data_IF_199413001379
#
_entry.id   IF_199413001379
#
_cell.length_a   1.000
_cell.length_b   1.000
_cell.length_c   1.000
_cell.angle_alpha   90.00
_cell.angle_beta   90.00
_cell.angle_gamma   90.00
#
_symmetry.space_group_name_H-M   'P 1'
#
loop_
_entity.id
_entity.type
_entity.pdbx_description
1 polymer ?
#
# COMPACT_ATOMS: atom_id res chain seq x y z
N UNK A 1 -30.28 13.83 42.45
CA UNK A 1 -28.88 13.41 41.83
C UNK A 1 -28.64 13.04 41.09
N UNK A 2 -27.78 13.65 39.69
CA UNK A 2 -28.23 13.83 38.59
C UNK A 2 -26.50 12.83 38.20
N UNK A 3 -26.87 11.48 38.05
CA UNK A 3 -25.97 10.37 37.08
C UNK A 3 -25.34 11.30 37.07
N UNK A 4 -24.12 11.74 35.98
CA UNK A 4 -23.23 12.06 35.07
C UNK A 4 -23.27 10.15 34.20
N UNK A 5 -23.86 10.63 33.60
CA UNK A 5 -22.98 9.51 32.25
C UNK A 5 -21.99 9.82 31.87
N UNK A 6 -21.12 8.77 32.34
CA UNK A 6 -19.25 9.26 31.78
C UNK A 6 -19.44 8.94 30.21
N UNK A 7 -19.04 9.36 29.39
CA UNK A 7 -18.78 9.06 28.12
C UNK A 7 -17.42 8.29 28.08
N UNK A 8 -17.97 6.68 27.39
CA UNK A 8 -16.69 5.82 27.13
C UNK A 8 -16.00 6.45 26.39
N UNK A 9 -14.44 6.52 26.36
CA UNK A 9 -13.09 7.12 25.35
C UNK A 9 -12.81 5.98 24.47
N UNK A 10 -13.27 5.74 23.08
CA UNK A 10 -13.14 4.38 22.58
C UNK A 10 -11.96 4.85 22.17
N UNK A 11 -10.66 4.16 22.20
CA UNK A 11 -8.90 4.98 20.69
C UNK A 11 -9.07 3.56 20.72
N UNK A 12 -8.43 3.70 19.50
CA UNK A 12 -7.53 2.43 18.44
C UNK A 12 -6.13 3.48 18.13
N UNK A 13 -5.01 2.66 18.13
CA UNK A 13 -3.65 2.77 17.37
C UNK A 13 -3.63 1.95 16.20
N UNK A 14 -3.13 2.66 15.18
CA UNK A 14 -2.29 2.38 13.82
C UNK A 14 -0.89 1.87 14.11
N UNK A 15 0.53 1.23 13.84
CA UNK A 15 1.29 1.23 13.60
C UNK A 15 2.07 1.43 12.00
N UNK A 16 2.53 2.45 11.86
CA UNK A 16 2.99 2.82 10.78
C UNK A 16 4.34 2.68 10.93
N UNK A 17 5.19 1.69 9.86
CA UNK A 17 6.60 1.66 10.10
C UNK A 17 6.99 1.88 8.17
N UNK A 18 8.34 2.36 8.33
CA UNK A 18 8.98 2.56 6.80
C UNK A 18 10.54 2.15 6.79
N UNK A 19 10.41 1.37 5.88
CA UNK A 19 11.52 0.91 5.34
C UNK A 19 12.33 1.70 4.16
N UNK A 20 13.62 2.23 3.99
CA UNK A 20 13.94 2.99 3.52
C UNK A 20 15.47 2.34 2.70
N UNK A 21 15.52 2.75 1.36
CA UNK A 21 16.83 2.66 0.50
C UNK A 21 16.90 3.37 -0.28
N UNK A 22 18.22 3.67 -0.47
CA UNK A 22 19.19 4.78 -1.80
C UNK A 22 19.64 4.10 -2.70
N UNK A 23 19.82 4.18 -4.40
CA UNK A 23 20.36 3.71 -5.23
C UNK A 23 20.90 4.59 -5.84
N UNK A 24 22.10 5.22 -6.77
CA UNK A 24 22.52 6.09 -7.61
C UNK A 24 22.81 4.98 -8.78
N UNK A 25 22.21 5.70 -9.99
CA UNK A 25 22.11 5.23 -11.50
C UNK A 25 23.24 5.97 -12.09
N UNK A 26 24.24 5.53 -12.63
CA UNK A 26 25.07 6.30 -13.02
C UNK A 26 25.69 5.61 -14.45
N UNK A 27 25.17 6.89 -15.23
CA UNK A 27 24.89 6.43 -17.04
C UNK A 27 26.27 7.16 -17.66
N UNK A 28 27.25 6.68 -17.50
CA UNK A 28 28.68 6.69 -18.63
C UNK A 28 28.19 7.10 -19.92
N UNK A 29 29.40 7.46 -20.69
CA UNK A 29 28.20 7.94 -22.21
C UNK A 29 27.27 8.59 -22.22
N UNK A 30 26.56 9.33 -21.54
CA UNK A 30 25.67 9.89 -21.71
C UNK A 30 25.12 11.01 -23.04
N UNK A 31 26.42 11.34 -23.47
CA UNK A 31 26.54 12.07 -24.72
C UNK A 31 25.63 10.83 -26.02
N UNK A 32 26.10 9.07 -25.84
CA UNK A 32 25.83 8.43 -26.55
C UNK A 32 24.24 7.97 -26.37
N UNK A 33 23.68 8.08 -25.32
CA UNK A 33 22.18 7.80 -25.30
C UNK A 33 21.02 9.38 -25.60
N UNK A 34 21.62 9.94 -25.78
CA UNK A 34 21.01 11.06 -26.95
C UNK A 34 20.88 10.72 -28.42
N UNK A 35 19.24 10.49 -29.10
CA UNK A 35 19.26 10.44 -30.34
C UNK A 35 18.60 8.99 -30.38
N UNK A 36 18.68 8.21 -28.93
CA UNK A 36 18.53 7.09 -29.24
C UNK A 36 16.40 7.03 -29.27
N UNK A 37 16.16 7.71 -28.90
CA UNK A 37 14.73 7.76 -29.59
C UNK A 37 13.93 7.48 -28.14
N UNK A 38 12.40 8.80 -28.86
CA UNK A 38 11.42 8.66 -27.31
C UNK A 38 10.87 7.24 -27.31
N UNK A 39 10.68 6.82 -25.45
CA UNK A 39 10.52 5.69 -25.10
C UNK A 39 11.65 4.93 -25.21
N UNK A 40 12.68 4.89 -25.67
CA UNK A 40 13.98 4.37 -25.61
C UNK A 40 14.78 4.62 -23.95
N UNK A 41 15.15 3.32 -22.94
CA UNK A 41 15.36 3.53 -21.92
C UNK A 41 16.38 2.97 -21.36
N UNK A 42 17.01 3.34 -20.48
CA UNK A 42 18.54 3.00 -19.66
C UNK A 42 17.45 1.92 -18.41
N UNK A 43 18.21 1.34 -17.76
CA UNK A 43 17.98 0.50 -16.75
C UNK A 43 18.67 0.73 -16.02
N UNK A 44 18.53 0.65 -14.16
CA UNK A 44 19.71 0.43 -13.79
C UNK A 44 19.84 -1.21 -13.20
N UNK A 45 20.76 -1.47 -12.37
CA UNK A 45 20.73 -2.82 -11.33
C UNK A 45 19.96 -2.28 -10.36
N UNK A 46 18.78 -3.67 -10.27
CA UNK A 46 18.15 -4.31 -8.97
C UNK A 46 18.83 -3.47 -7.47
N UNK A 47 18.26 -3.07 -6.87
CA UNK A 47 17.96 -3.06 -5.06
C UNK A 47 17.28 -3.08 -4.63
N UNK A 48 17.28 -3.83 -3.59
CA UNK A 48 16.38 -4.33 -2.76
C UNK A 48 16.45 -2.97 -1.69
N UNK A 49 14.74 -3.22 -0.76
CA UNK A 49 13.99 -2.40 -0.28
C UNK A 49 12.96 -2.84 0.69
N UNK A 50 13.06 -3.15 1.89
CA UNK A 50 11.81 -3.95 2.50
C UNK A 50 11.55 -4.99 1.82
N UNK A 51 12.73 -6.44 1.16
CA UNK A 51 12.37 -7.33 0.42
C UNK A 51 11.33 -7.55 -0.94
N UNK A 52 11.49 -6.12 -1.33
CA UNK A 52 10.94 -6.11 -2.68
C UNK A 52 12.02 -5.74 -3.74
N UNK A 53 12.67 -5.47 -4.82
CA UNK A 53 13.35 -5.74 -5.82
C UNK A 53 13.07 -4.16 -6.65
N UNK A 54 13.78 -3.15 -6.69
CA UNK A 54 13.48 -1.90 -7.41
C UNK A 54 14.22 -1.67 -8.43
N UNK A 55 14.32 -1.16 -9.71
CA UNK A 55 15.17 -0.76 -10.58
C UNK A 55 14.88 0.56 -11.10
N UNK A 56 15.80 1.68 -11.12
CA UNK A 56 15.37 3.02 -11.92
C UNK A 56 14.61 3.01 -13.47
N UNK A 57 14.38 3.42 -13.83
CA UNK A 57 14.25 3.48 -15.55
C UNK A 57 14.24 4.83 -15.90
N UNK A 58 15.52 4.93 -17.27
CA UNK A 58 15.61 6.54 -17.64
C UNK A 58 15.16 6.72 -18.97
N UNK A 59 14.82 7.65 -19.01
CA UNK A 59 14.71 7.91 -20.78
C UNK A 59 15.03 9.19 -20.62
N UNK A 60 16.40 9.23 -21.97
CA UNK A 60 17.33 10.49 -22.34
C UNK A 60 16.34 11.54 -23.16
N UNK A 61 15.29 10.78 -24.19
CA UNK A 61 14.74 11.23 -24.64
C UNK A 61 13.00 11.22 -24.75
N UNK A 62 13.07 11.36 -23.39
CA UNK A 62 11.62 11.32 -22.70
C UNK A 62 10.94 9.71 -23.44
N UNK A 63 9.52 9.64 -22.44
CA UNK A 63 8.71 8.28 -22.37
C UNK A 63 7.98 8.42 -23.35
N UNK A 64 7.33 9.65 -23.95
CA UNK A 64 6.82 9.18 -24.69
C UNK A 64 6.51 10.32 -25.57
N UNK A 65 6.33 10.33 -26.84
CA UNK A 65 6.75 10.97 -28.01
C UNK A 65 5.40 12.38 -28.54
N UNK A 66 4.20 12.15 -27.62
CA UNK A 66 3.35 13.27 -27.78
C UNK A 66 4.04 13.75 -26.60
N UNK A 67 4.53 14.12 -25.53
CA UNK A 67 4.45 15.09 -24.52
C UNK A 67 5.64 15.19 -24.04
N UNK A 68 6.62 14.64 -24.44
CA UNK A 68 8.22 14.49 -23.56
C UNK A 68 8.97 14.38 -24.65
N UNK A 69 9.22 14.82 -25.19
CA UNK A 69 10.37 14.83 -26.51
C UNK A 69 11.42 15.69 -25.79
N UNK A 70 11.31 16.40 -25.24
CA UNK A 70 11.87 17.90 -24.97
C UNK A 70 12.50 17.43 -23.68
N UNK A 71 12.11 16.69 -23.09
CA UNK A 71 12.27 16.54 -21.51
C UNK A 71 13.23 14.83 -21.67
N UNK A 72 14.18 14.60 -20.12
CA UNK A 72 14.31 13.38 -19.74
C UNK A 72 13.40 13.07 -18.90
N UNK A 73 13.24 11.70 -18.87
CA UNK A 73 12.01 11.18 -18.09
C UNK A 73 12.09 10.03 -16.90
N UNK A 74 12.14 9.95 -15.27
CA UNK A 74 12.64 9.07 -14.79
C UNK A 74 11.49 8.32 -13.97
N UNK A 75 11.93 7.13 -14.04
CA UNK A 75 10.36 6.37 -13.00
C UNK A 75 11.42 5.04 -12.58
N UNK A 76 10.62 4.58 -11.45
CA UNK A 76 11.34 3.62 -10.70
C UNK A 76 10.34 2.32 -10.66
N UNK A 77 10.52 1.07 -10.96
CA UNK A 77 9.73 0.07 -11.12
C UNK A 77 10.08 -1.33 -10.55
N UNK A 78 8.80 -1.64 -9.87
CA UNK A 78 8.69 -2.88 -9.14
C UNK A 78 9.12 -4.52 -10.09
N UNK A 79 10.73 -4.92 -9.80
CA UNK A 79 11.36 -5.79 -10.22
C UNK A 79 10.47 -7.62 -9.47
N UNK A 80 10.90 -7.29 -8.42
CA UNK A 80 10.10 -8.64 -7.86
C UNK A 80 8.94 -8.70 -7.76
N UNK A 81 8.73 -9.96 -7.54
CA UNK A 81 6.81 -10.15 -7.04
C UNK A 81 6.59 -9.69 -6.09
N UNK A 82 5.21 -9.48 -5.62
CA UNK A 82 4.64 -9.16 -4.84
C UNK A 82 4.83 -9.99 -3.32
N UNK A 83 5.10 -11.57 -3.36
CA UNK A 83 5.21 -12.47 -2.67
C UNK A 83 6.50 -12.67 -1.74
N UNK A 84 6.60 -11.29 -1.31
CA UNK A 84 7.73 -11.10 -0.68
C UNK A 84 7.89 -11.64 0.61
N UNK A 85 9.26 -12.24 1.40
CA UNK A 85 9.04 -13.45 2.31
C UNK A 85 8.58 -12.48 3.42
N UNK A 86 8.07 -11.35 3.47
CA UNK A 86 7.69 -10.53 4.75
C UNK A 86 6.25 -10.46 4.37
N UNK A 87 5.66 -10.24 3.61
CA UNK A 87 4.56 -9.66 3.36
C UNK A 87 3.46 -10.92 3.88
N UNK A 88 2.98 -11.10 4.92
CA UNK A 88 2.32 -11.95 5.44
C UNK A 88 1.09 -11.20 6.02
N UNK A 89 1.24 -9.54 6.08
CA UNK A 89 0.31 -8.94 6.18
C UNK A 89 -0.92 -8.36 4.75
N UNK A 90 -1.41 -9.15 3.90
CA UNK A 90 -1.93 -9.30 3.10
C UNK A 90 -2.72 -8.44 2.19
N UNK A 91 -1.69 -7.82 2.67
CA UNK A 91 -1.60 -6.05 1.65
C UNK A 91 -1.11 -6.49 0.20
N UNK A 92 -1.70 -6.43 -1.00
CA UNK A 92 -1.98 -6.82 -2.15
C UNK A 92 -1.20 -5.63 -3.22
N UNK A 93 -1.03 -4.67 -2.63
CA UNK A 93 0.01 -3.70 -2.92
C UNK A 93 1.16 -2.93 -2.34
N UNK A 94 1.95 -2.92 -2.54
CA UNK A 94 3.52 -2.20 -1.82
C UNK A 94 2.83 -0.70 -2.08
N UNK A 95 3.00 -0.07 -0.67
CA UNK A 95 2.91 1.76 -0.97
C UNK A 95 4.33 1.86 -0.73
N UNK A 96 4.82 2.85 -1.54
CA UNK A 96 6.05 3.69 -1.46
C UNK A 96 6.16 5.55 -1.25
N UNK A 97 6.39 5.81 -0.95
CA UNK A 97 7.18 7.12 -1.50
C UNK A 97 8.97 6.77 -2.17
N UNK A 98 9.24 7.88 -3.07
CA UNK A 98 9.85 7.75 -4.13
C UNK A 98 10.51 9.21 -4.34
N UNK A 99 11.35 9.12 -3.94
CA UNK A 99 12.47 10.09 -4.10
C UNK A 99 13.39 10.32 -5.32
N UNK A 100 13.06 11.02 -6.42
CA UNK A 100 13.86 11.06 -7.77
C UNK A 100 15.07 12.59 -7.40
N UNK A 101 16.56 12.55 -7.88
CA UNK A 101 17.25 13.69 -7.91
C UNK A 101 18.58 13.09 -9.18
N UNK A 102 18.80 14.57 -9.58
CA UNK A 102 19.99 14.89 -10.16
C UNK A 102 21.11 15.26 -9.56
N UNK A 103 21.97 14.40 -9.89
CA UNK A 103 23.36 14.59 -8.65
C UNK A 103 24.44 15.79 -9.82
N UNK A 104 24.73 16.65 -8.98
CA UNK A 104 25.83 18.07 -9.54
C UNK A 104 26.92 16.97 -9.39
N UNK A 105 27.75 16.28 -10.22
CA UNK A 105 28.88 15.71 -9.80
C UNK A 105 30.40 16.11 -9.51
N UNK A 106 30.26 17.29 -10.25
CA UNK A 106 31.60 18.18 -9.66
C UNK A 106 31.61 18.78 -8.64
N UNK A 107 31.08 18.58 -7.44
CA UNK A 107 31.42 18.90 -5.95
C UNK A 107 31.33 17.43 -5.28
N UNK A 108 32.06 17.40 -4.40
CA UNK A 108 32.44 16.45 -3.80
C UNK A 108 32.55 16.46 -1.62
N UNK A 109 31.10 15.73 -1.28
CA UNK A 109 30.12 15.18 -2.08
C UNK A 109 29.49 15.21 -3.36
N UNK A 110 28.90 14.44 -3.86
CA UNK A 110 28.20 15.15 -5.20
C UNK A 110 26.46 15.66 -4.20
N UNK A 111 26.11 16.49 -4.81
CA UNK A 111 24.84 17.43 -4.34
C UNK A 111 23.40 17.39 -5.40
N UNK A 112 22.70 16.97 -4.78
CA UNK A 112 21.37 16.89 -5.40
C UNK A 112 20.60 18.46 -5.49
N UNK A 113 20.63 18.70 -7.53
CA UNK A 113 20.39 19.54 -7.84
C UNK A 113 18.81 19.87 -8.38
N UNK A 114 18.38 19.03 -8.45
CA UNK A 114 16.84 18.71 -8.64
C UNK A 114 16.02 17.38 -7.70
N UNK A 115 15.53 17.77 -6.74
CA UNK A 115 14.80 16.65 -6.49
C UNK A 115 12.97 16.56 -6.41
N UNK A 116 12.58 15.62 -7.14
CA UNK A 116 11.05 15.13 -6.94
C UNK A 116 10.36 14.34 -5.85
N UNK A 117 9.50 14.60 -5.42
CA UNK A 117 8.71 13.51 -4.45
C UNK A 117 7.79 12.67 -5.04
N UNK A 118 7.38 11.24 -4.83
CA UNK A 118 6.02 10.88 -5.61
C UNK A 118 5.71 9.83 -4.51
N UNK A 119 4.22 9.37 -4.36
CA UNK A 119 3.75 8.64 -3.68
C UNK A 119 3.04 7.48 -4.39
N UNK A 120 3.07 5.89 -4.64
CA UNK A 120 2.72 5.52 -5.42
C UNK A 120 2.09 4.09 -4.90
N UNK A 121 1.55 3.48 -4.98
CA UNK A 121 1.23 1.86 -4.78
C UNK A 121 1.58 0.96 -6.07
N UNK A 122 2.40 0.09 -5.95
CA UNK A 122 2.78 -1.12 -6.53
C UNK A 122 1.78 -2.15 -6.53
N UNK A 123 1.09 -2.33 -7.79
CA UNK A 123 0.05 -3.10 -7.74
C UNK A 123 0.83 -4.73 -8.31
N UNK A 124 2.04 -4.69 -8.70
CA UNK A 124 2.30 -5.96 -9.80
C UNK A 124 3.70 -6.08 -9.84
N UNK A 125 4.50 -7.03 -10.26
CA UNK A 125 5.26 -6.99 -10.76
C UNK A 125 5.47 -6.11 -12.32
N UNK A 126 6.79 -5.16 -12.39
CA UNK A 126 6.44 -3.96 -13.69
C UNK A 126 5.88 -3.14 -13.26
N UNK A 127 4.88 -2.64 -12.10
CA UNK A 127 4.55 -1.90 -12.30
C UNK A 127 5.13 -0.30 -12.21
N UNK A 128 5.55 0.86 -12.33
CA UNK A 128 5.99 2.06 -12.22
C UNK A 128 5.40 2.87 -12.01
N UNK A 129 6.37 4.18 -11.64
CA UNK A 129 6.03 5.46 -11.41
C UNK A 129 7.28 6.27 -11.39
N UNK A 130 7.00 7.38 -11.64
CA UNK A 130 7.91 8.60 -12.05
C UNK A 130 7.62 9.68 -12.34
N UNK A 131 8.37 10.71 -13.00
CA UNK A 131 7.86 11.90 -13.99
C UNK A 131 8.32 11.94 -15.33
N UNK A 132 7.40 11.98 -16.24
CA UNK A 132 7.98 11.86 -17.77
C UNK A 132 8.50 13.13 -18.12
N UNK A 133 7.68 14.18 -17.26
CA UNK A 133 8.48 15.63 -17.56
C UNK A 133 9.82 15.85 -16.34
N UNK A 134 10.67 15.15 -16.27
CA UNK A 134 11.23 15.49 -15.07
C UNK A 134 12.65 16.44 -14.97
N UNK A 135 12.91 16.66 -16.25
CA UNK A 135 13.54 18.04 -16.27
C UNK A 135 13.76 18.18 -17.70
N UNK A 136 13.54 19.48 -18.44
CA UNK A 136 13.43 19.47 -20.11
C UNK A 136 15.51 19.47 -20.42
N UNK A 137 15.62 18.33 -21.64
CA UNK A 137 16.81 18.58 -21.92
C UNK A 137 17.62 19.41 -21.91
N UNK A 138 17.41 21.07 -22.07
CA UNK A 138 18.30 22.27 -22.02
C UNK A 138 18.52 22.64 -20.69
N UNK A 139 17.56 22.30 -19.69
CA UNK A 139 17.95 22.56 -18.06
C UNK A 139 19.48 21.30 -18.11
N UNK A 140 19.30 20.27 -18.15
CA UNK A 140 20.01 19.17 -18.14
C UNK A 140 21.98 19.74 -18.90
N UNK A 141 21.78 20.08 -20.22
CA UNK A 141 22.86 20.67 -20.63
C UNK A 141 23.24 21.58 -20.58
N UNK A 142 22.32 22.55 -19.31
CA UNK A 142 23.01 24.25 -19.16
C UNK A 142 23.38 23.94 -17.24
N UNK A 143 22.75 22.89 -16.56
CA UNK A 143 22.66 22.72 -15.67
C UNK A 143 24.21 21.99 -14.96
N UNK A 144 25.43 21.61 -15.76
CA UNK A 144 26.43 20.95 -15.27
C UNK A 144 26.13 19.51 -14.56
N UNK A 145 25.31 18.96 -14.92
CA UNK A 145 24.82 18.25 -14.04
C UNK A 145 25.43 16.29 -14.97
N UNK A 146 25.74 17.05 -16.18
CA UNK A 146 26.88 16.18 -16.62
C UNK A 146 28.06 16.46 -16.77
N UNK A 147 28.73 15.67 -16.07
CA UNK A 147 30.07 15.72 -15.83
C UNK A 147 30.86 14.30 -16.15
N UNK A 148 32.45 15.08 -17.35
CA UNK A 148 33.23 13.69 -17.43
C UNK A 148 32.03 12.58 -18.77
N UNK A 149 31.12 13.40 -19.78
CA UNK A 149 30.55 12.32 -19.84
C UNK A 149 29.46 11.23 -19.29
N UNK A 150 29.40 11.67 -18.12
CA UNK A 150 28.15 10.82 -17.07
C UNK A 150 27.37 11.63 -16.48
N UNK A 151 25.97 11.11 -16.10
CA UNK A 151 24.62 11.80 -15.70
C UNK A 151 24.28 10.64 -14.69
N UNK A 152 24.89 11.53 -13.26
CA UNK A 152 24.14 10.15 -12.30
C UNK A 152 22.57 10.91 -11.61
N UNK A 153 21.63 10.02 -11.66
CA UNK A 153 20.25 9.50 -10.85
C UNK A 153 20.37 8.82 -9.31
N UNK A 154 19.82 9.50 -8.54
CA UNK A 154 19.62 9.19 -7.38
C UNK A 154 18.12 8.60 -7.43
N UNK A 155 17.80 7.79 -6.71
CA UNK A 155 16.69 7.09 -6.27
C UNK A 155 16.53 6.65 -4.73
N UNK A 156 15.71 7.23 -4.16
CA UNK A 156 15.46 6.76 -2.33
C UNK A 156 13.75 6.15 -2.64
N UNK A 157 13.57 5.12 -2.07
CA UNK A 157 12.34 4.43 -1.87
C UNK A 157 11.99 4.00 -0.22
N UNK A 158 11.21 4.57 0.01
CA UNK A 158 10.47 4.45 1.26
C UNK A 158 9.55 3.68 1.11
N UNK A 159 9.07 2.60 1.46
CA UNK A 159 8.62 1.29 1.64
C UNK A 159 7.41 1.28 3.05
N UNK A 160 6.21 1.56 3.10
CA UNK A 160 5.81 2.16 3.96
C UNK A 160 4.71 0.91 4.37
N UNK A 161 4.55 0.50 5.45
CA UNK A 161 3.55 -1.03 6.05
C UNK A 161 2.96 -0.15 7.29
N UNK A 162 1.60 -0.58 7.25
CA UNK A 162 1.03 -0.38 8.17
C UNK A 162 0.19 -1.22 8.69
N UNK A 163 0.36 -1.70 10.01
CA UNK A 163 -0.16 -2.91 10.65
C UNK A 163 -1.18 -2.24 11.52
N UNK A 164 -2.46 -2.48 11.57
CA UNK A 164 -3.57 -2.28 12.77
C UNK A 164 -2.90 -2.55 13.79
N UNK A 165 -3.04 -1.92 14.97
CA UNK A 165 -3.00 -2.04 16.51
C UNK A 165 -4.50 -2.82 16.72
N UNK A 166 -4.19 -3.84 17.66
CA UNK A 166 -5.26 -4.70 18.50
C UNK A 166 -6.10 -3.04 19.23
N UNK A 167 -7.11 -3.36 18.98
CA UNK A 167 -7.91 -2.51 19.83
C UNK A 167 -7.94 -2.38 21.48
N UNK A 168 -7.04 -1.52 21.57
CA UNK A 168 -6.89 -1.32 23.17
C UNK A 168 -8.11 -1.10 23.86
N UNK A 169 -8.83 -2.16 23.42
CA UNK A 169 -10.35 -2.13 24.48
C UNK A 169 -9.52 -2.35 26.08
N UNK A 170 -9.40 -1.79 27.07
CA UNK A 170 -9.96 -2.34 28.28
C UNK A 170 -10.24 -3.67 27.98
N UNK A 171 -9.68 -4.62 28.35
CA UNK A 171 -10.43 -5.94 28.90
C UNK A 171 -11.09 -5.39 30.16
N UNK A 172 -12.00 -4.50 30.06
CA UNK A 172 -12.89 -4.52 31.53
C UNK A 172 -12.75 -6.03 32.51
N UNK A 173 -12.09 -6.02 33.41
CA UNK A 173 -11.55 -6.76 33.97
C UNK A 173 -12.63 -8.35 34.02
N UNK A 174 -12.28 -8.97 33.03
CA UNK A 174 -13.22 -10.34 33.31
C UNK A 174 -13.90 -10.36 34.81
N UNK A 175 -14.68 -10.04 35.13
CA UNK A 175 -15.68 -10.19 36.51
C UNK A 175 -15.00 -11.49 36.98
N UNK A 176 -14.41 -11.61 38.11
CA UNK A 176 -13.89 -13.11 38.59
C UNK A 176 -15.06 -13.52 38.59
N UNK A 177 -15.02 -14.59 37.92
CA UNK A 177 -15.61 -16.27 37.46
C UNK A 177 -16.95 -16.05 38.59
N UNK A 178 -17.17 -15.32 39.66
CA UNK A 178 -18.29 -15.37 40.89
C UNK A 178 -19.29 -14.34 39.83
N UNK A 179 -19.09 -13.53 39.26
CA UNK A 179 -20.39 -12.85 38.59
C UNK A 179 -21.24 -13.56 37.39
N UNK A 180 -20.76 -14.52 36.68
CA UNK A 180 -21.44 -15.51 35.45
C UNK A 180 -22.09 -16.22 36.19
N UNK A 181 -21.70 -16.70 37.25
CA UNK A 181 -22.98 -17.45 38.06
C UNK A 181 -24.27 -16.77 38.99
N UNK A 182 -23.84 -15.32 39.30
CA UNK A 182 -25.21 -14.65 39.91
C UNK A 182 -25.96 -14.54 38.50
N UNK A 183 -25.52 -14.00 37.70
CA UNK A 183 -26.61 -13.63 36.40
C UNK A 183 -27.01 -14.98 35.77
N UNK A 184 -26.55 -16.06 35.94
CA UNK A 184 -27.69 -17.11 35.62
C UNK A 184 -28.32 -17.92 36.58
N UNK A 185 -27.67 -17.16 38.03
CA UNK A 185 -28.62 -17.90 39.09
C UNK A 185 -29.84 -16.70 38.91
N UNK A 186 -30.38 -15.40 38.72
CA UNK A 186 -30.73 -14.53 38.73
C UNK A 186 -31.59 -14.78 37.50
N UNK A 187 -31.21 -15.15 36.48
CA UNK A 187 -31.93 -15.44 34.86
C UNK A 187 -32.84 -17.17 35.31
N UNK A 188 -32.22 -17.60 35.98
CA UNK A 188 -32.41 -19.19 35.92
C UNK A 188 -33.50 -19.27 37.44
N UNK A 189 -33.38 -18.67 38.52
CA UNK A 189 -34.50 -18.43 39.04
C UNK A 189 -35.53 -17.41 38.96
N UNK A 190 -35.48 -16.01 38.71
CA UNK A 190 -36.00 -15.06 38.47
C UNK A 190 -37.26 -15.16 37.46
N UNK A 191 -36.43 -15.05 36.25
CA UNK A 191 -36.82 -14.72 34.52
C UNK A 191 -37.34 -15.86 34.22
N UNK A 192 -36.60 -17.37 34.31
CA UNK A 192 -37.17 -18.33 33.54
C UNK A 192 -38.75 -18.66 33.71
N UNK A 193 -39.15 -18.57 35.39
CA UNK A 193 -40.34 -18.98 35.30
C UNK A 193 -41.70 -17.86 34.97
N UNK A 194 -40.75 -16.63 34.69
CA UNK A 194 -42.02 -15.52 33.85
C UNK A 194 -41.89 -15.87 32.46
N UNK A 195 -40.63 -15.66 31.80
CA UNK A 195 -40.92 -16.10 30.42
C UNK A 195 -40.96 -17.62 29.94
N UNK A 196 -41.38 -18.61 30.49
CA UNK A 196 -42.23 -20.01 30.04
C UNK A 196 -43.50 -20.32 30.54
N UNK A 197 -43.98 -18.81 30.84
CA UNK A 197 -45.39 -17.99 30.90
C UNK A 197 -46.08 -17.89 29.99
N UNK A 198 -45.12 -16.50 29.20
CA UNK A 198 -45.03 -16.21 27.91
C UNK A 198 -45.19 -16.39 26.82
N UNK A 199 -44.22 -17.35 26.50
CA UNK A 199 -43.66 -18.43 25.01
C UNK A 199 -43.78 -20.01 25.52
N UNK A 200 -44.73 -20.48 26.21
CA UNK A 200 -44.50 -21.92 26.83
C UNK A 200 -45.40 -22.25 25.64
N UNK A 201 -45.50 -22.16 24.59
CA UNK A 201 -46.11 -23.00 23.52
C UNK A 201 -44.99 -23.54 22.27
N UNK A 202 -45.51 -25.00 21.89
CA UNK A 202 -44.54 -24.89 20.97
C UNK A 202 -43.70 -24.11 19.90
N UNK A 203 -44.62 -23.32 18.93
CA UNK A 203 -44.62 -22.22 18.39
C UNK A 203 -43.95 -21.02 19.10
N UNK A 204 -44.01 -20.36 20.47
CA UNK A 204 -43.06 -19.87 20.81
C UNK A 204 -41.94 -19.35 21.07
N UNK A 205 -41.57 -20.99 21.30
CA UNK A 205 -39.83 -21.59 21.38
C UNK A 205 -39.62 -21.48 19.68
N UNK A 206 -39.75 -22.00 18.80
CA UNK A 206 -39.83 -22.22 17.78
C UNK A 206 -38.93 -20.77 17.08
N UNK A 207 -40.40 -20.00 17.41
CA UNK A 207 -39.49 -18.38 17.07
C UNK A 207 -38.78 -17.67 17.98
N UNK A 208 -38.42 -17.79 18.58
CA UNK A 208 -37.20 -18.00 19.51
C UNK A 208 -35.94 -18.24 19.03
N UNK A 209 -35.98 -19.49 18.36
CA UNK A 209 -34.63 -20.20 18.20
C UNK A 209 -34.74 -19.98 16.83
N UNK A 210 -35.94 -19.23 15.86
CA UNK A 210 -35.51 -18.73 14.94
C UNK A 210 -34.97 -18.16 14.51
N UNK A 211 -35.03 -17.04 15.45
CA UNK A 211 -34.50 -15.65 15.53
C UNK A 211 -33.44 -15.49 15.76
N UNK A 212 -33.15 -16.16 17.13
CA UNK A 212 -31.58 -16.54 17.07
C UNK A 212 -30.28 -17.18 16.61
N UNK A 213 -31.39 -18.57 15.55
CA UNK A 213 -30.64 -18.42 14.04
C UNK A 213 -30.54 -17.64 12.90
N UNK A 214 -31.58 -16.67 12.67
CA UNK A 214 -31.83 -15.62 11.78
C UNK A 214 -30.50 -14.61 12.19
N UNK A 215 -30.10 -14.20 13.40
CA UNK A 215 -29.24 -13.40 13.85
C UNK A 215 -27.77 -14.30 13.66
N UNK A 216 -27.49 -15.27 14.21
CA UNK A 216 -26.55 -16.25 13.65
C UNK A 216 -25.94 -16.54 12.18
N UNK A 217 -27.20 -16.32 11.24
CA UNK A 217 -27.14 -16.09 10.09
C UNK A 217 -26.83 -14.94 9.39
N UNK A 218 -27.05 -14.12 10.19
CA UNK A 218 -27.01 -12.71 9.28
C UNK A 218 -24.95 -12.72 9.78
N UNK A 219 -24.95 -12.70 11.32
CA UNK A 219 -23.40 -12.87 11.46
C UNK A 219 -22.23 -13.51 10.84
N UNK A 220 -22.82 -14.56 10.33
CA UNK A 220 -21.93 -15.76 9.56
C UNK A 220 -21.85 -15.35 8.42
N UNK A 221 -23.10 -14.88 7.70
CA UNK A 221 -23.10 -14.26 6.14
C UNK A 221 -22.13 -13.06 6.08
N UNK A 222 -22.07 -12.17 7.08
CA UNK A 222 -21.40 -10.80 7.15
C UNK A 222 -19.47 -11.26 7.10
N UNK A 223 -19.63 -12.18 7.93
CA UNK A 223 -17.71 -13.36 7.72
C UNK A 223 -17.84 -13.65 6.52
N UNK A 224 -18.78 -14.38 5.86
CA UNK A 224 -18.21 -14.93 4.32
C UNK A 224 -18.51 -14.06 2.86
N UNK A 225 -18.74 -12.79 3.16
CA UNK A 225 -19.18 -11.55 2.20
C UNK A 225 -17.65 -10.69 1.74
N UNK A 226 -16.63 -11.78 2.80
CA UNK A 226 -15.31 -10.90 3.01
C UNK A 226 -14.64 -11.29 2.01
N UNK A 227 -15.28 -12.81 1.31
CA UNK A 227 -13.96 -13.51 0.74
C UNK A 227 -14.55 -13.59 -0.72
N UNK A 228 -15.41 -12.74 -1.38
CA UNK A 228 -16.33 -13.09 -2.69
C UNK A 228 -16.26 -11.93 -3.30
N UNK A 229 -15.71 -11.12 -3.00
CA UNK A 229 -15.49 -9.66 -4.68
C UNK A 229 -14.25 -9.86 -4.85
N UNK A 230 -13.81 -10.34 -5.93
CA UNK A 230 -12.26 -10.30 -7.06
C UNK A 230 -12.82 -10.76 -8.26
N UNK A 231 -14.26 -10.97 -8.63
CA UNK A 231 -14.31 -11.45 -10.04
C UNK A 231 -14.23 -10.44 -11.02
N UNK A 232 -13.17 -9.85 -11.73
CA UNK A 232 -13.09 -9.43 -12.94
C UNK A 232 -12.48 -10.13 -14.28
N UNK A 233 -12.92 -10.66 -15.25
CA UNK A 233 -12.79 -11.69 -16.04
C UNK A 233 -11.44 -11.05 -17.07
N UNK A 234 -10.39 -12.30 -16.77
CA UNK A 234 -9.10 -12.30 -17.29
C UNK A 234 -9.54 -13.23 -18.63
N UNK A 235 -10.03 -12.47 -19.78
CA UNK A 235 -9.74 -13.15 -20.75
C UNK A 235 -9.80 -11.90 -21.97
N UNK A 236 -8.38 -11.89 -22.38
CA UNK A 236 -7.79 -11.44 -23.84
C UNK A 236 -7.42 -9.76 -24.12
N UNK A 237 -6.43 -10.21 -23.53
CA UNK A 237 -5.58 -8.83 -24.24
C UNK A 237 -3.79 -9.47 -23.99
N UNK A 238 -3.50 -10.37 -24.76
CA UNK A 238 -1.92 -10.86 -25.03
C UNK A 238 -1.22 -10.16 -25.84
N UNK A 239 -0.40 -9.04 -24.95
CA UNK A 239 -0.11 -7.86 -25.68
C UNK A 239 1.79 -8.42 -25.20
N UNK A 240 2.60 -8.30 -26.35
CA UNK A 240 3.53 -8.99 -26.26
C UNK A 240 4.45 -7.88 -25.82
N UNK A 241 4.36 -6.58 -25.03
CA UNK A 241 4.93 -5.74 -24.71
C UNK A 241 4.40 -4.97 -22.84
N UNK A 242 5.14 -5.28 -22.29
CA UNK A 242 4.88 -5.49 -20.86
C UNK A 242 4.63 -3.96 -20.12
N UNK A 243 3.07 -3.33 -20.07
CA UNK A 243 3.14 -1.86 -19.75
C UNK A 243 1.52 -1.76 -19.87
N UNK A 244 0.93 -1.92 -19.08
CA UNK A 244 -0.37 -1.53 -18.96
C UNK A 244 -0.69 0.02 -18.46
N UNK A 245 -0.83 0.88 -19.84
CA UNK A 245 -1.00 2.02 -19.69
C UNK A 245 -2.87 2.26 -18.91
N UNK A 246 -2.93 2.80 -17.61
CA UNK A 246 -4.11 3.38 -16.59
C UNK A 246 -3.42 4.85 -16.58
N UNK A 247 -4.16 5.91 -16.99
CA UNK A 247 -3.97 7.05 -16.15
C UNK A 247 -5.67 7.44 -15.82
N UNK A 248 -5.78 7.69 -14.82
CA UNK A 248 -6.54 8.42 -14.14
C UNK A 248 -6.68 9.01 -12.97
#
# INVERSE_FOLDING_TARGET
>A
MVEQLACEEMASTCHVEASSGSHVFKIAGYSLTQGMGVGQCLQSSTFTVAGHDWAIVFYPDGHCVNDTADHVSVFVTLVSDMAGPEDNDGAAVVRAHVDFGLLDQRRSPPVIKKESRLSHGFAAQGASAGYARFMSKAEVASSGLVHDDCLAVRCMVHVVRVREGEVAGTVAAVPPTSVLTNAYRHVATRTWPALKRRFGTEDGLAFLFELLLKCLMVYLNKQLRDDDDCSCDRERCRCKCGGCCCND
#
